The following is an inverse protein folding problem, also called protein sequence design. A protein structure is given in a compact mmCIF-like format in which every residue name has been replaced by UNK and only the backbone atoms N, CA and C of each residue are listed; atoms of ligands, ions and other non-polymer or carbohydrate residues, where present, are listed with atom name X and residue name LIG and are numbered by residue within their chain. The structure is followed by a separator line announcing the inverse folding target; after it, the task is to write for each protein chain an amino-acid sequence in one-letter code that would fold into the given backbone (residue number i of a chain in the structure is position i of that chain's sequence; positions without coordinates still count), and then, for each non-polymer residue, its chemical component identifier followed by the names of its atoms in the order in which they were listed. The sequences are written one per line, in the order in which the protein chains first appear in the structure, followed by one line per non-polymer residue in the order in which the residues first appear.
data_IF_950593175150
#
_entry.id   IF_950593175150
#
_cell.length_a   1.000
_cell.length_b   1.000
_cell.length_c   1.000
_cell.angle_alpha   90.00
_cell.angle_beta   90.00
_cell.angle_gamma   90.00
#
_symmetry.space_group_name_H-M   'P 1'
#
loop_
_entity.id
_entity.type
_entity.pdbx_description
1 polymer ?
#
# COMPACT_ATOMS: atom_id res chain seq x y z
N UNK A 1 -32.73 -16.13 -13.41
CA UNK A 1 -33.59 -15.15 -12.34
C UNK A 1 -33.29 -13.75 -13.09
N UNK A 2 -33.16 -13.27 -12.83
CA UNK A 2 -33.16 -11.34 -12.80
C UNK A 2 -32.95 -11.32 -11.49
N UNK A 3 -31.55 -10.57 -11.51
CA UNK A 3 -31.10 -10.15 -10.16
C UNK A 3 -31.91 -9.20 -9.16
N UNK A 4 -32.13 -9.34 -8.01
CA UNK A 4 -33.10 -7.99 -7.56
C UNK A 4 -32.13 -6.67 -7.51
N UNK A 5 -32.97 -5.44 -7.84
CA UNK A 5 -32.65 -4.16 -8.01
C UNK A 5 -31.58 -3.82 -6.72
N UNK A 6 -31.05 -3.07 -6.18
CA UNK A 6 -30.26 -2.82 -5.07
C UNK A 6 -30.67 -0.89 -4.90
N UNK A 7 -31.00 -0.18 -3.89
CA UNK A 7 -31.39 0.39 -3.15
C UNK A 7 -29.95 1.69 -3.06
N UNK A 8 -30.07 2.66 -3.55
CA UNK A 8 -28.81 3.06 -2.97
C UNK A 8 -29.22 4.67 -1.73
N UNK A 9 -30.26 4.93 -1.52
CA UNK A 9 -30.91 5.81 -1.21
C UNK A 9 -32.41 5.92 -1.41
N UNK A 10 -33.04 6.00 0.04
CA UNK A 10 -34.18 6.71 0.34
C UNK A 10 -34.12 8.16 0.83
N UNK A 11 -34.58 8.85 0.26
CA UNK A 11 -34.58 10.13 0.57
C UNK A 11 -35.63 10.70 1.61
N UNK A 12 -36.45 10.01 1.98
CA UNK A 12 -37.65 10.38 2.76
C UNK A 12 -37.07 9.73 4.89
N UNK A 13 -35.58 8.96 4.26
CA UNK A 13 -35.12 8.45 5.96
C UNK A 13 -33.43 9.49 5.85
N UNK A 14 -33.13 9.30 7.77
CA UNK A 14 -32.29 10.35 7.74
C UNK A 14 -31.26 8.79 7.73
N UNK A 15 -30.04 8.82 7.55
CA UNK A 15 -28.80 8.12 7.32
C UNK A 15 -28.45 7.80 8.71
N UNK A 16 -27.34 6.79 8.54
CA UNK A 16 -26.61 6.72 10.29
C UNK A 16 -25.78 7.78 10.07
N UNK A 17 -25.89 8.81 9.21
CA UNK A 17 -24.60 9.94 9.54
C UNK A 17 -25.28 11.02 9.79
N UNK A 18 -26.73 10.66 10.15
CA UNK A 18 -27.92 11.65 11.17
C UNK A 18 -28.11 12.97 9.98
N UNK A 19 -28.38 12.79 8.30
CA UNK A 19 -28.48 13.55 7.23
C UNK A 19 -29.72 12.98 6.44
N UNK A 20 -30.62 13.73 5.69
CA UNK A 20 -30.96 13.12 4.94
C UNK A 20 -30.63 13.70 3.43
N UNK A 21 -30.52 12.72 2.52
CA UNK A 21 -29.57 12.35 1.27
C UNK A 21 -30.84 12.89 -0.23
N UNK A 22 -31.04 14.03 -0.89
CA UNK A 22 -31.64 14.17 -1.77
C UNK A 22 -31.34 13.69 -3.28
N UNK A 23 -32.17 12.95 -3.92
CA UNK A 23 -32.49 12.21 -4.99
C UNK A 23 -31.84 13.43 -5.97
N UNK A 24 -32.38 14.35 -6.18
CA UNK A 24 -32.67 15.44 -6.87
C UNK A 24 -30.89 15.74 -7.03
N UNK A 25 -30.97 15.93 -6.12
CA UNK A 25 -29.44 17.31 -6.26
C UNK A 25 -28.15 16.05 -6.22
N UNK A 26 -28.44 15.11 -6.83
CA UNK A 26 -27.25 13.88 -7.16
C UNK A 26 -26.35 14.41 -8.41
N UNK A 27 -25.57 14.35 -8.90
CA UNK A 27 -24.31 14.44 -9.73
C UNK A 27 -24.28 13.52 -10.47
N UNK A 28 -24.53 12.57 -11.66
CA UNK A 28 -24.52 11.06 -11.62
C UNK A 28 -23.67 10.74 -13.10
N UNK A 29 -23.42 11.72 -13.74
CA UNK A 29 -22.47 11.85 -15.12
C UNK A 29 -21.14 11.12 -15.33
N UNK A 30 -19.91 11.71 -13.94
CA UNK A 30 -19.15 10.58 -13.74
C UNK A 30 -18.91 9.26 -13.49
N UNK A 31 -20.28 8.78 -12.48
CA UNK A 31 -20.55 7.48 -12.51
C UNK A 31 -21.23 6.56 -13.41
N UNK A 32 -22.20 7.74 -14.38
CA UNK A 32 -22.54 6.80 -15.55
C UNK A 32 -21.64 6.35 -16.81
N UNK A 33 -21.09 7.46 -16.57
CA UNK A 33 -19.73 6.53 -17.61
C UNK A 33 -18.90 5.36 -16.91
N UNK A 34 -18.25 5.31 -15.75
CA UNK A 34 -17.72 4.43 -14.80
C UNK A 34 -18.81 3.99 -13.96
N UNK A 35 -19.49 3.49 -14.47
CA UNK A 35 -20.30 2.68 -13.11
C UNK A 35 -20.08 1.64 -12.21
N UNK A 36 -19.10 2.22 -11.44
CA UNK A 36 -18.37 0.67 -10.67
C UNK A 36 -18.92 0.19 -9.70
N UNK A 37 -19.09 -1.41 -9.79
CA UNK A 37 -19.32 -1.69 -8.60
C UNK A 37 -18.54 -2.84 -7.76
N UNK A 38 -18.26 -1.98 -6.98
CA UNK A 38 -16.38 -2.15 -5.95
C UNK A 38 -17.62 -3.61 -4.79
N UNK A 39 -16.78 -4.09 -3.69
CA UNK A 39 -16.91 -5.01 -2.77
C UNK A 39 -16.85 -3.88 -1.48
N UNK A 40 -17.26 -3.83 -0.66
CA UNK A 40 -17.53 -3.25 0.81
C UNK A 40 -16.50 -1.53 0.67
N UNK A 41 -16.67 -0.85 -0.25
CA UNK A 41 -15.87 0.32 -0.53
C UNK A 41 -14.22 0.27 -0.55
N UNK A 42 -13.90 -1.10 -0.81
CA UNK A 42 -12.37 -1.31 -1.74
C UNK A 42 -12.11 -0.80 -2.57
N UNK A 43 -11.61 0.36 -2.87
CA UNK A 43 -10.99 0.46 -3.93
C UNK A 43 -10.28 -0.74 -5.04
N UNK A 44 -9.77 -1.14 -4.85
CA UNK A 44 -9.17 -2.46 -5.62
C UNK A 44 -9.99 -3.64 -5.52
N UNK A 45 -11.31 -3.62 -5.26
CA UNK A 45 -11.96 -4.93 -5.00
C UNK A 45 -13.28 -4.81 -6.08
N UNK A 46 -12.78 -4.56 -7.32
CA UNK A 46 -14.06 -4.43 -8.04
C UNK A 46 -14.64 -5.47 -8.83
N UNK A 47 -15.77 -5.34 -8.41
CA UNK A 47 -16.44 -6.92 -8.59
C UNK A 47 -17.84 -6.68 -9.83
N UNK A 48 -17.80 -6.03 -10.79
CA UNK A 48 -18.71 -5.59 -11.37
C UNK A 48 -19.13 -4.01 -11.77
N UNK A 49 -20.28 -3.82 -12.35
CA UNK A 49 -20.92 -2.29 -12.68
C UNK A 49 -21.86 -2.27 -12.08
N UNK A 50 -23.10 -1.51 -12.00
CA UNK A 50 -23.89 -0.85 -11.93
C UNK A 50 -24.55 -0.57 -13.03
N UNK A 51 -25.84 -1.11 -13.93
CA UNK A 51 -26.33 -0.55 -14.88
C UNK A 51 -27.95 0.16 -14.39
N UNK A 52 -28.28 1.00 -15.01
CA UNK A 52 -29.96 1.30 -14.98
C UNK A 52 -30.20 2.41 -13.81
N UNK A 53 -29.44 3.08 -13.05
CA UNK A 53 -29.34 4.46 -11.86
C UNK A 53 -30.01 5.22 -12.28
N UNK A 54 -31.37 5.17 -11.89
CA UNK A 54 -32.56 6.16 -11.51
C UNK A 54 -33.18 5.87 -10.04
N UNK A 55 -33.91 7.13 -10.15
CA UNK A 55 -34.99 7.34 -9.26
C UNK A 55 -36.40 6.66 -9.49
N UNK A 56 -36.81 5.69 -8.54
CA UNK A 56 -37.95 5.60 -8.29
C UNK A 56 -38.79 5.89 -7.31
N UNK A 57 -39.50 6.78 -7.47
CA UNK A 57 -40.28 7.44 -6.25
C UNK A 57 -39.38 8.09 -5.27
N UNK A 58 -39.39 7.88 -3.98
CA UNK A 58 -38.28 8.49 -3.39
C UNK A 58 -37.05 7.44 -3.07
N UNK A 59 -36.99 6.47 -3.57
CA UNK A 59 -35.57 5.33 -4.22
C UNK A 59 -34.51 5.64 -5.13
N UNK A 60 -33.13 6.18 -4.80
CA UNK A 60 -32.53 5.97 -5.80
C UNK A 60 -32.10 4.33 -5.76
N UNK A 61 -32.24 3.88 -7.40
CA UNK A 61 -31.79 2.30 -7.28
C UNK A 61 -30.89 2.00 -8.62
N UNK A 62 -30.20 0.64 -8.35
CA UNK A 62 -29.65 0.20 -9.73
C UNK A 62 -29.59 -1.24 -9.20
N UNK A 63 -29.34 -1.29 -11.06
CA UNK A 63 -29.45 -3.02 -11.99
C UNK A 63 -28.07 -3.68 -11.03
N UNK A 64 -27.60 -5.00 -10.68
CA UNK A 64 -26.22 -4.95 -10.82
C UNK A 64 -25.95 -5.82 -11.40
N UNK A 65 -24.71 -5.56 -12.26
CA UNK A 65 -24.25 -6.36 -12.98
C UNK A 65 -22.87 -7.06 -12.68
N UNK A 66 -22.60 -8.31 -12.53
CA UNK A 66 -21.51 -9.02 -11.93
C UNK A 66 -20.44 -9.30 -12.71
N UNK A 67 -18.99 -9.30 -12.46
CA UNK A 67 -18.29 -9.42 -13.23
C UNK A 67 -18.07 -11.01 -12.84
N UNK A 68 -18.37 -12.29 -13.33
CA UNK A 68 -18.19 -13.64 -13.11
C UNK A 68 -16.75 -14.12 -13.57
N UNK A 69 -16.05 -13.08 -14.49
CA UNK A 69 -14.56 -13.58 -14.71
C UNK A 69 -13.47 -13.57 -13.22
N UNK A 70 -14.12 -12.67 -12.77
CA UNK A 70 -13.55 -12.28 -11.09
C UNK A 70 -14.16 -13.21 -10.25
N UNK A 71 -13.48 -14.47 -9.70
CA UNK A 71 -13.83 -14.98 -8.21
C UNK A 71 -14.63 -14.34 -7.43
N UNK A 72 -13.63 -13.28 -7.03
CA UNK A 72 -15.06 -12.66 -5.93
C UNK A 72 -16.63 -11.95 -6.62
N UNK A 73 -16.60 -11.77 -7.37
CA UNK A 73 -17.64 -11.05 -8.77
C UNK A 73 -18.61 -12.34 -8.81
N UNK A 74 -18.40 -13.41 -9.03
CA UNK A 74 -19.12 -14.87 -8.97
C UNK A 74 -19.22 -15.22 -7.76
N UNK A 75 -18.34 -14.96 -6.60
CA UNK A 75 -19.10 -15.44 -5.74
C UNK A 75 -20.66 -14.37 -4.91
N UNK A 76 -20.20 -13.34 -5.23
CA UNK A 76 -20.90 -12.48 -4.42
C UNK A 76 -22.76 -12.16 -5.13
N UNK A 77 -21.87 -12.47 -6.66
CA UNK A 77 -23.52 -13.06 -7.22
C UNK A 77 -24.53 -13.82 -6.85
N UNK A 78 -23.84 -14.96 -6.46
CA UNK A 78 -24.07 -16.21 -6.29
C UNK A 78 -24.55 -16.21 -4.77
N UNK A 79 -24.10 -14.67 -3.58
CA UNK A 79 -24.88 -14.40 -2.29
C UNK A 79 -26.08 -13.32 -2.54
N UNK A 80 -26.04 -13.24 -3.89
CA UNK A 80 -27.25 -12.26 -3.96
C UNK A 80 -28.47 -13.35 -4.10
N UNK A 81 -27.91 -13.53 -5.34
CA UNK A 81 -29.16 -14.80 -5.74
C UNK A 81 -29.38 -16.09 -4.57
N UNK A 82 -28.81 -16.29 -3.53
CA UNK A 82 -29.63 -17.08 -2.37
C UNK A 82 -29.90 -16.10 -1.38
N UNK A 83 -29.98 -14.71 -1.85
CA UNK A 83 -30.61 -13.89 -0.62
C UNK A 83 -29.49 -13.28 0.31
N UNK A 84 -28.37 -13.78 0.61
CA UNK A 84 -27.58 -14.13 1.81
C UNK A 84 -27.11 -12.26 1.33
N UNK A 85 -27.02 -11.52 0.24
CA UNK A 85 -26.18 -10.05 0.59
C UNK A 85 -27.36 -9.48 -0.62
N UNK A 86 -27.98 -8.36 0.13
CA UNK A 86 -28.83 -7.52 -0.25
C UNK A 86 -28.87 -5.71 -0.16
N UNK A 87 -27.54 -5.60 0.07
CA UNK A 87 -27.21 -3.96 0.64
C UNK A 87 -26.31 -3.79 -0.10
N UNK A 88 -26.62 -2.17 -0.57
CA UNK A 88 -25.70 -1.21 -1.63
C UNK A 88 -25.52 -0.47 -0.66
N UNK A 89 -24.38 0.20 -1.32
CA UNK A 89 -23.83 1.74 -0.18
C UNK A 89 -23.36 2.84 -1.71
N UNK A 90 -23.91 3.75 -2.22
CA UNK A 90 -23.46 4.91 -2.59
C UNK A 90 -22.04 5.06 -1.95
N UNK A 91 -20.99 5.28 -2.66
CA UNK A 91 -19.87 6.56 -2.12
C UNK A 91 -19.75 7.99 -2.64
N UNK A 92 -20.39 8.86 -1.83
CA UNK A 92 -20.14 10.49 -2.16
C UNK A 92 -19.70 11.46 -1.71
N UNK A 93 -19.71 12.94 -2.55
CA UNK A 93 -18.90 13.55 -2.34
C UNK A 93 -20.05 14.62 -2.35
N UNK A 94 -19.55 15.35 -0.90
CA UNK A 94 -21.23 16.60 -0.91
C UNK A 94 -20.62 17.38 -0.97
N UNK A 95 -21.58 18.07 -2.22
CA UNK A 95 -20.99 19.50 -2.24
C UNK A 95 -21.86 20.66 -1.66
N UNK A 96 -23.34 20.49 -1.42
CA UNK A 96 -24.09 21.40 -0.77
C UNK A 96 -24.89 20.77 0.20
N UNK A 97 -24.68 21.52 1.57
CA UNK A 97 -25.52 21.41 2.54
C UNK A 97 -26.47 22.13 3.37
N UNK A 98 -28.05 21.76 3.95
CA UNK A 98 -28.28 23.10 4.43
C UNK A 98 -29.29 22.28 5.63
N UNK A 99 -29.42 23.49 6.87
CA UNK A 99 -30.55 22.73 7.86
C UNK A 99 -31.65 23.54 7.91
N UNK A 100 -32.92 22.57 7.18
CA UNK A 100 -33.88 22.99 7.81
C UNK A 100 -34.54 22.62 8.82
N UNK A 101 -35.86 23.49 9.14
CA UNK A 101 -36.36 23.33 10.26
C UNK A 101 -37.61 22.33 10.08
N UNK A 102 -37.68 20.96 11.09
CA UNK A 102 -38.76 20.08 10.88
C UNK A 102 -39.88 20.47 11.54
N UNK A 103 -41.09 19.51 11.07
CA UNK A 103 -42.41 19.72 11.42
C UNK A 103 -42.27 19.79 13.01
N UNK A 104 -41.38 19.04 13.88
CA UNK A 104 -40.88 19.10 15.49
C UNK A 104 -40.25 20.45 15.98
N UNK A 105 -40.02 21.10 15.04
CA UNK A 105 -39.34 22.49 15.76
C UNK A 105 -38.05 22.44 16.04
N UNK A 106 -36.91 21.28 15.45
CA UNK A 106 -35.82 21.00 15.32
C UNK A 106 -35.11 21.04 14.15
N UNK A 107 -33.85 21.47 13.91
CA UNK A 107 -33.49 21.49 12.50
C UNK A 107 -33.07 19.64 11.64
N UNK A 108 -32.60 19.26 10.96
CA UNK A 108 -32.60 18.40 10.21
C UNK A 108 -31.63 18.88 8.99
N UNK A 109 -30.79 18.30 9.10
CA UNK A 109 -29.27 18.47 8.25
C UNK A 109 -30.04 17.50 6.24
N UNK A 110 -30.01 18.70 5.86
CA UNK A 110 -30.33 17.87 4.05
C UNK A 110 -29.06 18.00 2.99
N UNK A 111 -28.11 17.37 2.45
CA UNK A 111 -27.69 16.88 1.38
C UNK A 111 -28.27 17.48 0.37
N UNK A 112 -28.38 18.54 -0.45
CA UNK A 112 -28.89 19.18 -1.30
C UNK A 112 -27.95 19.19 -2.57
N UNK A 113 -27.17 19.18 -2.83
CA UNK A 113 -25.65 18.49 -4.20
C UNK A 113 -24.72 17.93 -3.53
N UNK A 114 -24.32 16.83 -4.67
CA UNK A 114 -24.14 15.67 -4.33
C UNK A 114 -23.26 14.97 -5.29
N UNK A 115 -22.39 14.47 -5.50
CA UNK A 115 -21.38 13.65 -7.04
C UNK A 115 -21.83 12.09 -6.71
N UNK A 116 -22.35 11.41 -7.26
CA UNK A 116 -22.26 9.76 -6.71
C UNK A 116 -20.60 9.28 -7.47
N UNK A 117 -19.58 9.16 -6.49
CA UNK A 117 -18.34 8.39 -6.52
C UNK A 117 -18.17 6.88 -6.80
N UNK A 118 -18.74 6.39 -6.23
CA UNK A 118 -18.70 4.89 -6.13
C UNK A 118 -19.93 4.23 -6.24
N UNK A 119 -20.02 2.79 -6.09
CA UNK A 119 -21.29 2.31 -5.83
C UNK A 119 -21.29 0.66 -4.75
N UNK A 120 -20.92 0.15 -3.88
CA UNK A 120 -20.81 -0.83 -3.13
C UNK A 120 -21.94 -1.87 -3.08
N UNK A 121 -21.03 -3.05 -3.20
CA UNK A 121 -22.52 -4.46 -2.45
C UNK A 121 -22.16 -4.20 -0.86
N UNK A 122 -22.33 -4.44 -0.19
CA UNK A 122 -21.83 -3.94 1.36
C UNK A 122 -23.17 -5.51 2.43
N UNK A 123 -22.24 -6.04 3.58
CA UNK A 123 -23.02 -6.74 4.17
C UNK A 123 -23.62 -6.23 5.41
N UNK A 124 -23.43 -5.55 5.82
CA UNK A 124 -23.87 -4.80 7.12
C UNK A 124 -24.71 -3.43 6.22
N UNK A 125 -25.75 -2.62 6.31
CA UNK A 125 -25.93 -1.26 5.59
C UNK A 125 -26.44 -0.85 6.91
N UNK A 126 -26.15 0.57 6.77
CA UNK A 126 -26.25 1.40 8.17
C UNK A 126 -27.65 1.85 8.26
N UNK A 127 -29.16 1.29 7.72
CA UNK A 127 -30.24 1.68 8.52
C UNK A 127 -31.01 0.25 8.17
N UNK A 128 -32.02 0.00 8.50
CA UNK A 128 -33.45 -0.99 8.28
C UNK A 128 -33.33 -0.93 6.85
N UNK A 129 -33.66 -0.56 5.80
CA UNK A 129 -33.61 -0.44 4.58
C UNK A 129 -32.82 0.16 3.84
N UNK A 130 -31.33 -0.02 4.12
CA UNK A 130 -30.45 0.56 2.89
C UNK A 130 -29.88 1.50 3.35
N UNK A 131 -28.65 1.79 3.64
CA UNK A 131 -27.22 1.74 2.69
C UNK A 131 -25.91 2.50 4.19
N UNK A 132 -24.83 1.75 3.62
CA UNK A 132 -23.58 2.11 4.59
C UNK A 132 -22.98 3.50 4.26
N UNK A 133 -23.75 4.49 3.95
CA UNK A 133 -22.98 5.32 3.02
C UNK A 133 -21.45 6.13 3.63
N UNK A 134 -20.72 5.85 2.52
CA UNK A 134 -18.90 6.34 2.57
C UNK A 134 -19.25 8.15 2.18
N UNK A 135 -18.06 8.61 2.39
CA UNK A 135 -18.61 10.34 1.94
C UNK A 135 -16.73 10.26 1.78
N UNK A 136 -16.47 11.46 0.13
CA UNK A 136 -15.21 11.23 0.18
C UNK A 136 -14.99 13.10 -0.08
N UNK A 137 -13.89 13.46 0.20
CA UNK A 137 -13.34 14.56 -0.07
C UNK A 137 -13.33 15.01 -1.26
N UNK A 138 -13.64 16.26 -1.95
CA UNK A 138 -13.73 16.47 -3.39
C UNK A 138 -12.16 16.09 -4.20
N UNK A 139 -10.95 15.47 -3.18
CA UNK A 139 -9.91 14.79 -3.61
C UNK A 139 -9.77 13.71 -3.93
N UNK A 140 -10.72 12.44 -3.42
CA UNK A 140 -11.05 11.69 -2.99
C UNK A 140 -10.76 10.94 -2.22
N UNK A 141 -10.37 11.34 -0.67
CA UNK A 141 -10.12 10.36 0.18
C UNK A 141 -10.97 10.42 0.87
N UNK A 142 -11.76 9.05 1.65
CA UNK A 142 -12.32 8.56 2.60
C UNK A 142 -12.55 9.75 3.80
N UNK A 143 -13.47 10.49 4.11
CA UNK A 143 -13.98 11.58 5.25
C UNK A 143 -14.53 9.61 6.50
N UNK A 144 -13.23 10.17 7.33
CA UNK A 144 -13.82 8.93 8.82
C UNK A 144 -15.29 9.35 9.64
N UNK A 145 -15.80 8.02 9.59
CA UNK A 145 -17.31 8.36 10.54
C UNK A 145 -17.03 9.36 11.55
N UNK A 146 -16.27 9.55 12.31
CA UNK A 146 -16.01 10.28 13.44
C UNK A 146 -16.37 11.52 12.75
N UNK A 147 -15.94 12.27 11.72
CA UNK A 147 -15.42 13.65 11.02
C UNK A 147 -16.66 13.67 9.84
N UNK A 148 -17.38 13.18 9.71
CA UNK A 148 -18.71 13.22 8.68
C UNK A 148 -19.22 14.55 9.11
N UNK A 149 -19.63 14.71 10.29
CA UNK A 149 -20.41 15.50 11.18
C UNK A 149 -19.78 17.31 11.06
N UNK A 150 -18.49 17.18 11.17
CA UNK A 150 -17.90 17.98 11.32
C UNK A 150 -17.60 18.56 9.97
N UNK A 151 -17.34 17.57 8.82
CA UNK A 151 -16.93 17.35 7.66
C UNK A 151 -18.60 18.40 7.02
N UNK A 152 -19.91 17.91 7.17
CA UNK A 152 -20.98 18.14 6.59
C UNK A 152 -21.06 19.47 7.56
N UNK A 153 -20.58 20.05 8.79
CA UNK A 153 -21.13 21.65 9.08
C UNK A 153 -20.16 22.10 8.58
N UNK A 154 -19.19 22.25 8.31
CA UNK A 154 -17.94 23.14 6.94
C UNK A 154 -18.47 23.70 6.21
N UNK A 155 -19.14 22.87 5.08
CA UNK A 155 -19.69 22.81 3.45
C UNK A 155 -21.01 23.59 4.10
N UNK A 156 -21.61 23.62 4.97
CA UNK A 156 -23.10 23.92 5.31
C UNK A 156 -22.54 25.68 5.36
N UNK A 157 -21.57 25.60 6.70
CA UNK A 157 -20.98 27.20 6.73
C UNK A 157 -20.65 27.76 5.17
N UNK A 158 -19.68 26.88 4.37
CA UNK A 158 -19.45 27.35 3.00
C UNK A 158 -20.34 27.66 2.18
N UNK A 159 -21.44 26.67 2.38
CA UNK A 159 -22.43 27.47 1.56
C UNK A 159 -23.06 28.39 1.80
N UNK A 160 -23.47 28.94 2.93
CA UNK A 160 -23.89 29.59 3.69
C UNK A 160 -23.26 31.36 3.72
N UNK A 161 -21.76 31.34 3.53
CA UNK A 161 -21.29 32.81 3.08
C UNK A 161 -21.21 32.59 1.60
N UNK A 162 -21.38 31.74 0.45
CA UNK A 162 -21.61 32.12 -0.60
C UNK A 162 -22.30 32.58 -1.40
N UNK A 163 -23.65 32.82 -0.56
CA UNK A 163 -24.56 33.12 -0.97
C UNK A 163 -24.80 34.80 -0.48
N UNK A 164 -24.16 35.44 -0.13
CA UNK A 164 -24.35 36.89 0.35
C UNK A 164 -23.86 37.51 -0.86
N UNK A 165 -24.07 37.91 -1.94
CA UNK A 165 -24.30 38.96 -2.70
C UNK A 165 -25.19 39.96 -2.43
N UNK A 166 -24.19 41.49 -1.96
CA UNK A 166 -24.90 42.68 -1.63
C UNK A 166 -25.49 42.82 -0.06
N UNK A 167 -25.18 44.28 0.16
CA UNK A 167 -25.06 45.48 0.96
C UNK A 167 -26.13 45.29 2.15
N UNK A 168 -26.51 45.48 3.38
CA UNK A 168 -26.34 46.32 4.12
C UNK A 168 -25.74 46.18 5.71
N UNK A 169 -25.47 47.38 6.07
CA UNK A 169 -25.41 47.76 7.37
C UNK A 169 -24.45 46.93 8.24
N UNK A 170 -23.10 47.28 8.47
CA UNK A 170 -22.42 47.04 9.52
C UNK A 170 -22.67 46.83 10.91
N UNK A 171 -23.01 45.91 11.70
CA UNK A 171 -22.59 45.35 12.84
C UNK A 171 -21.38 44.71 12.63
N UNK A 172 -20.16 45.65 13.46
CA UNK A 172 -18.90 45.04 13.34
C UNK A 172 -19.23 43.54 13.58
N UNK A 173 -18.94 42.31 12.91
CA UNK A 173 -18.75 40.94 12.85
C UNK A 173 -17.43 41.02 13.80
N UNK A 174 -17.58 40.00 14.75
CA UNK A 174 -16.41 39.59 15.51
C UNK A 174 -15.95 39.06 14.60
N UNK A 175 -14.56 39.19 13.62
CA UNK A 175 -13.58 38.73 13.13
C UNK A 175 -13.04 37.81 13.87
N UNK A 176 -13.70 36.18 13.50
CA UNK A 176 -12.81 34.96 14.46
C UNK A 176 -11.15 35.42 13.92
N UNK A 177 -11.20 35.52 14.97
CA UNK A 177 -9.31 35.91 14.30
C UNK A 177 -8.77 34.56 14.57
N UNK A 178 -7.68 34.05 13.77
CA UNK A 178 -6.55 32.63 14.38
C UNK A 178 -6.07 32.99 15.43
N UNK A 179 -5.30 32.28 16.33
CA UNK A 179 -5.10 32.03 17.16
C UNK A 179 -3.21 32.37 16.55
N UNK A 180 -2.45 32.91 17.54
CA UNK A 180 -1.17 33.23 16.92
C UNK A 180 -0.36 32.13 16.41
N UNK A 181 -0.79 31.02 17.16
CA UNK A 181 0.37 29.79 16.52
C UNK A 181 -0.42 29.42 15.29
N UNK A 182 -1.51 29.83 14.79
CA UNK A 182 -2.08 29.35 13.20
C UNK A 182 -1.54 30.37 12.29
N UNK A 183 -1.49 31.40 13.01
CA UNK A 183 -0.89 32.70 12.05
C UNK A 183 0.87 32.46 11.69
N UNK A 184 1.07 32.05 12.89
CA UNK A 184 2.43 31.58 12.64
C UNK A 184 3.00 29.99 11.46
N UNK A 185 1.80 28.98 11.70
CA UNK A 185 1.74 28.26 11.17
C UNK A 185 1.78 28.20 9.89
N UNK A 186 0.66 28.93 9.10
CA UNK A 186 0.08 28.94 7.42
C UNK A 186 1.17 30.18 7.49
N UNK A 187 2.26 30.89 8.00
CA UNK A 187 3.49 31.34 7.78
C UNK A 187 2.83 33.21 7.06
N UNK A 188 1.86 33.53 7.86
CA UNK A 188 0.66 34.78 7.32
C UNK A 188 0.70 35.68 8.66
N UNK A 189 0.71 37.11 8.21
CA UNK A 189 0.48 38.09 9.11
C UNK A 189 -0.59 38.01 9.87
N UNK A 190 -0.93 38.67 11.35
CA UNK A 190 -1.91 38.58 11.94
C UNK A 190 -3.44 39.69 11.22
N UNK A 191 -2.35 40.46 10.44
CA UNK A 191 -3.17 41.64 9.65
C UNK A 191 -3.95 40.84 8.15
N UNK A 192 -3.81 40.04 8.30
CA UNK A 192 -3.73 38.81 6.94
C UNK A 192 -5.73 39.25 6.59
N UNK A 193 -6.00 39.52 5.40
CA UNK A 193 -7.10 39.31 5.10
C UNK A 193 -7.72 38.03 4.44
N UNK A 194 -8.97 37.84 4.54
CA UNK A 194 -9.77 36.22 4.04
C UNK A 194 -9.14 35.97 2.91
N UNK A 195 -8.50 36.38 2.38
CA UNK A 195 -8.11 36.39 0.51
C UNK A 195 -6.68 35.17 1.12
N UNK A 196 -5.61 36.05 1.96
CA UNK A 196 -4.28 35.54 2.00
C UNK A 196 -4.97 34.46 3.32
N UNK A 197 -5.79 34.73 3.91
CA UNK A 197 -5.78 33.47 4.67
C UNK A 197 -5.97 32.02 4.04
N UNK A 198 -6.81 32.22 2.90
CA UNK A 198 -7.95 31.52 2.17
C UNK A 198 -6.57 30.64 1.57
N UNK A 199 -6.10 31.46 0.63
CA UNK A 199 -4.82 31.15 -0.13
C UNK A 199 -3.53 30.24 0.61
N UNK A 200 -3.14 31.08 1.74
CA UNK A 200 -2.29 29.89 2.71
C UNK A 200 -2.64 28.59 3.49
N UNK A 201 -4.26 28.78 3.45
CA UNK A 201 -4.57 27.29 3.39
C UNK A 201 -4.53 26.12 2.25
N UNK A 202 -5.55 26.63 1.14
CA UNK A 202 -5.21 26.62 -0.32
C UNK A 202 -2.94 25.72 -0.46
N UNK A 203 -2.40 26.79 -0.07
CA UNK A 203 -0.84 26.36 -0.43
C UNK A 203 -0.57 24.91 0.41
N UNK A 204 -1.21 25.13 2.05
CA UNK A 204 -0.81 24.26 3.15
C UNK A 204 -0.71 22.95 2.64
N UNK A 205 -2.44 22.42 2.00
CA UNK A 205 -3.16 21.66 1.30
C UNK A 205 -2.42 20.89 0.85
N UNK A 206 -1.91 21.88 -0.62
CA UNK A 206 -1.06 21.65 -1.85
C UNK A 206 0.47 21.07 -1.12
N UNK A 207 0.92 21.53 0.06
CA UNK A 207 2.01 21.15 0.00
C UNK A 207 1.90 19.60 1.06
N UNK A 208 0.94 19.73 1.88
CA UNK A 208 0.62 18.31 2.41
C UNK A 208 0.39 17.14 1.34
N UNK A 209 -0.24 17.57 0.77
CA UNK A 209 -0.46 16.53 -0.52
C UNK A 209 0.99 16.07 -1.39
N UNK A 210 1.78 16.96 -1.75
CA UNK A 210 3.13 16.89 -2.16
C UNK A 210 4.37 16.06 -1.18
N UNK A 211 3.61 16.13 -0.12
CA UNK A 211 4.81 15.72 0.84
C UNK A 211 4.68 14.09 1.07
N UNK A 212 3.09 13.89 1.16
CA UNK A 212 2.52 13.04 1.53
C UNK A 212 2.99 11.89 -0.16
N UNK A 213 2.84 12.49 -1.38
CA UNK A 213 3.35 11.95 -2.51
C UNK A 213 4.51 10.95 -2.54
N UNK A 214 5.74 12.34 -2.27
CA UNK A 214 7.00 11.91 -1.84
C UNK A 214 7.34 10.90 -1.00
N UNK A 215 6.62 11.07 0.09
CA UNK A 215 6.58 10.10 1.40
C UNK A 215 6.33 8.71 0.89
N UNK A 216 5.59 8.30 0.19
CA UNK A 216 5.10 7.15 -0.19
C UNK A 216 6.16 6.97 -1.97
N UNK A 217 6.69 7.69 -2.75
CA UNK A 217 7.81 7.53 -2.95
C UNK A 217 8.64 6.72 -2.91
N UNK A 218 9.30 7.50 -1.82
CA UNK A 218 11.02 7.07 -0.62
C UNK A 218 10.61 5.91 -0.02
N UNK A 219 9.08 5.82 0.34
CA UNK A 219 9.05 4.49 1.03
C UNK A 219 9.24 3.08 -0.48
N UNK A 220 8.62 3.06 -1.79
CA UNK A 220 9.00 2.72 -2.70
C UNK A 220 10.30 2.26 -3.04
N UNK A 221 10.97 3.27 -3.46
CA UNK A 221 12.50 3.49 -3.41
C UNK A 221 12.89 2.55 -2.11
N UNK A 222 12.90 2.55 -0.71
CA UNK A 222 13.28 1.89 0.00
C UNK A 222 13.38 0.46 0.06
N UNK A 223 12.13 0.18 0.10
CA UNK A 223 11.98 -1.17 -0.21
C UNK A 223 12.31 -1.41 -1.59
N UNK A 224 12.82 -1.31 -3.02
CA UNK A 224 12.89 -1.71 -3.85
C UNK A 224 15.11 -1.64 -3.58
N UNK A 225 15.65 -1.32 -2.40
CA UNK A 225 16.66 -1.10 -2.24
C UNK A 225 17.31 -2.10 -1.39
N UNK A 226 16.16 -2.36 0.00
CA UNK A 226 16.18 -3.24 0.69
C UNK A 226 15.86 -5.01 -0.07
N UNK A 227 14.96 -4.88 -0.85
CA UNK A 227 14.65 -6.42 -1.56
C UNK A 227 16.25 -6.39 -2.35
N UNK A 228 16.30 -5.77 -3.50
CA UNK A 228 17.95 -5.87 -4.44
C UNK A 228 19.28 -6.04 -3.15
N UNK A 229 19.19 -5.63 -2.43
CA UNK A 229 20.04 -5.66 -1.46
C UNK A 229 20.23 -7.40 -0.56
N UNK A 230 18.67 -7.96 -0.54
CA UNK A 230 18.44 -9.13 -0.24
C UNK A 230 19.11 -10.01 -0.57
N UNK A 231 18.67 -9.84 -2.58
CA UNK A 231 18.82 -11.00 -3.63
C UNK A 231 20.19 -10.65 -3.77
N UNK A 232 21.22 -9.69 -3.98
CA UNK A 232 22.41 -9.83 -4.14
C UNK A 232 23.22 -10.74 -3.12
N UNK A 233 22.80 -10.45 -1.66
CA UNK A 233 23.71 -11.25 -0.57
C UNK A 233 22.81 -12.22 -0.78
N UNK A 234 21.87 -13.26 -0.93
CA UNK A 234 21.73 -14.60 -1.57
C UNK A 234 22.19 -14.93 -2.76
N UNK A 235 21.86 -14.38 -3.47
CA UNK A 235 22.90 -14.84 -5.28
C UNK A 235 24.56 -15.01 -4.75
N UNK A 236 25.18 -13.93 -4.11
CA UNK A 236 26.63 -14.72 -3.73
C UNK A 236 26.43 -15.44 -2.86
N UNK A 237 25.77 -16.20 -2.08
CA UNK A 237 25.57 -16.77 -1.32
C UNK A 237 25.48 -18.46 -1.81
N UNK A 238 24.76 -18.34 -2.75
CA UNK A 238 24.23 -19.20 -3.65
C UNK A 238 25.81 -19.36 -4.70
N UNK A 239 26.53 -18.24 -5.05
CA UNK A 239 27.83 -18.24 -6.34
C UNK A 239 28.59 -19.16 -5.17
N UNK A 240 29.24 -18.65 -3.80
CA UNK A 240 29.87 -19.38 -3.27
C UNK A 240 30.20 -21.10 -2.90
N UNK A 241 28.52 -21.56 -3.17
CA UNK A 241 27.60 -22.54 -2.71
C UNK A 241 27.81 -23.05 -1.34
N UNK A 242 27.45 -21.85 -0.46
CA UNK A 242 27.14 -21.93 1.04
C UNK A 242 25.83 -22.52 1.44
N UNK A 243 24.73 -21.87 -0.23
CA UNK A 243 23.41 -22.20 0.22
C UNK A 243 23.12 -23.30 -1.92
N UNK A 244 21.80 -24.42 -1.39
CA UNK A 244 21.35 -24.67 -2.74
C UNK A 244 20.60 -23.28 -3.71
N UNK A 245 20.25 -23.60 -4.51
CA UNK A 245 19.40 -22.32 -5.40
C UNK A 245 17.54 -23.23 -4.62
N UNK A 246 17.81 -24.00 -4.18
CA UNK A 246 16.37 -24.49 -4.17
C UNK A 246 15.67 -23.52 -2.76
N UNK A 247 16.53 -23.08 -1.87
CA UNK A 247 16.57 -22.52 -0.88
C UNK A 247 16.43 -20.54 -0.55
N UNK A 248 16.46 -20.36 -2.28
CA UNK A 248 16.86 -18.72 -2.95
C UNK A 248 15.76 -17.73 -1.88
N UNK A 249 14.13 -17.98 -2.60
CA UNK A 249 13.57 -17.59 -2.09
C UNK A 249 13.12 -17.39 -0.16
N UNK A 250 13.40 -18.13 0.53
CA UNK A 250 13.38 -18.16 1.75
C UNK A 250 14.28 -17.55 2.65
N UNK A 251 15.84 -17.99 2.02
CA UNK A 251 16.85 -16.62 2.61
C UNK A 251 16.29 -15.13 2.07
N UNK A 252 16.05 -14.68 0.76
CA UNK A 252 15.29 -13.59 0.56
C UNK A 252 14.30 -13.25 1.19
N UNK A 253 13.24 -13.66 2.10
CA UNK A 253 12.05 -13.81 2.48
C UNK A 253 12.88 -13.32 4.07
N UNK A 254 13.99 -14.15 4.73
CA UNK A 254 14.40 -14.03 5.63
C UNK A 254 15.41 -12.43 5.67
N UNK A 255 16.00 -12.48 5.12
CA UNK A 255 16.99 -11.30 5.04
C UNK A 255 15.97 -9.82 5.17
N UNK A 256 14.81 -9.77 4.10
CA UNK A 256 13.73 -8.78 4.26
C UNK A 256 13.16 -8.91 5.09
N UNK A 257 12.88 -9.47 6.51
CA UNK A 257 13.13 -9.81 7.57
C UNK A 257 13.91 -9.32 8.61
N UNK A 258 15.10 -9.42 8.51
CA UNK A 258 16.16 -9.83 9.34
C UNK A 258 17.49 -9.14 8.53
N UNK A 259 17.84 -8.49 7.88
CA UNK A 259 19.02 -8.81 7.02
C UNK A 259 20.58 -8.62 7.79
N UNK A 260 20.66 -8.41 9.00
CA UNK A 260 21.82 -8.41 9.56
C UNK A 260 21.93 -10.26 10.24
N UNK A 261 20.39 -10.82 10.71
CA UNK A 261 20.76 -12.05 10.79
C UNK A 261 20.76 -12.83 9.54
N UNK A 262 20.20 -12.77 8.59
CA UNK A 262 20.79 -13.33 7.76
C UNK A 262 22.31 -13.40 7.17
N UNK A 263 22.58 -12.36 7.24
CA UNK A 263 24.13 -12.26 6.86
C UNK A 263 25.03 -13.01 7.12
N UNK A 264 24.30 -12.86 8.82
CA UNK A 264 25.50 -13.33 9.93
C UNK A 264 25.34 -15.43 9.83
N UNK A 265 23.83 -15.69 9.33
CA UNK A 265 23.91 -17.10 9.22
C UNK A 265 24.56 -17.57 7.89
N UNK A 266 23.96 -16.46 6.73
CA UNK A 266 25.09 -16.90 5.70
C UNK A 266 26.55 -17.24 5.82
N UNK A 267 27.06 -16.45 6.31
CA UNK A 267 28.47 -16.05 6.74
C UNK A 267 28.89 -17.60 7.55
N UNK A 268 28.30 -17.60 8.38
CA UNK A 268 28.92 -18.77 8.70
C UNK A 268 28.82 -20.43 8.12
N UNK A 269 28.02 -20.35 7.41
CA UNK A 269 28.65 -21.60 6.14
C UNK A 269 29.41 -21.41 5.66
N UNK A 270 30.42 -22.85 5.62
CA UNK A 270 31.32 -23.00 4.91
C UNK A 270 31.14 -22.43 3.49
N UNK A 271 32.16 -21.88 2.57
CA UNK A 271 32.09 -22.20 1.17
C UNK A 271 32.47 -23.23 0.49
N UNK A 272 32.00 -23.13 -0.46
CA UNK A 272 32.34 -24.54 -1.21
C UNK A 272 34.53 -24.19 -1.44
N UNK A 273 34.82 -25.25 -1.06
CA UNK A 273 36.39 -25.52 -1.12
C UNK A 273 36.46 -26.49 -2.22
N UNK A 274 37.48 -26.20 -3.59
CA UNK A 274 38.03 -27.43 -4.53
C UNK A 274 38.56 -28.44 -3.79
N UNK A 275 38.20 -29.42 -4.41
CA UNK A 275 39.58 -30.38 -3.88
C UNK A 275 40.61 -30.49 -4.22
N UNK A 276 40.92 -30.37 -5.46
CA UNK A 276 41.97 -29.41 -5.84
C UNK A 276 42.92 -28.79 -5.22
N UNK A 277 42.51 -27.82 -4.67
CA UNK A 277 43.08 -26.59 -3.77
C UNK A 277 43.25 -27.08 -2.12
N UNK A 278 42.94 -28.43 -1.85
CA UNK A 278 43.71 -29.17 -0.56
C UNK A 278 44.55 -30.39 -0.82
N UNK A 279 44.77 -30.51 -2.03
CA UNK A 279 45.50 -31.86 -2.87
C UNK A 279 47.28 -31.09 -2.55
N UNK A 280 46.98 -29.72 -2.81
CA UNK A 280 48.68 -29.11 -3.35
C UNK A 280 48.75 -28.62 -1.82
N UNK A 281 48.96 -29.20 -1.02
CA UNK A 281 49.28 -29.10 0.60
C UNK A 281 49.99 -29.76 0.99
N UNK A 282 50.19 -31.03 0.96
CA UNK A 282 50.27 -32.61 1.18
C UNK A 282 51.74 -32.95 0.27
N UNK A 283 51.77 -32.31 -0.78
CA UNK A 283 52.95 -32.38 -2.06
C UNK A 283 54.12 -32.01 -1.20
N UNK A 284 54.06 -30.57 -0.99
CA UNK A 284 55.52 -29.68 -0.77
C UNK A 284 55.95 -29.62 0.98
N UNK A 285 55.20 -30.35 1.55
CA UNK A 285 55.32 -30.80 3.34
C UNK A 285 56.33 -31.19 3.58
N UNK A 286 57.04 -32.86 2.76
CA UNK A 286 57.57 -33.51 2.95
C UNK A 286 59.15 -33.57 2.83
N UNK A 287 59.35 -32.76 1.73
CA UNK A 287 60.91 -32.26 1.50
C UNK A 287 61.11 -30.91 1.35
N UNK A 288 62.25 -31.02 2.73
CA UNK A 288 62.49 -29.55 3.64
C UNK A 288 63.01 -28.88 1.95
N UNK A 289 62.96 -27.29 2.18
CA UNK A 289 63.33 -26.15 1.15
C UNK A 289 64.65 -26.19 0.53
N UNK A 290 65.26 -26.91 1.41
CA UNK A 290 67.02 -27.02 1.44
C UNK A 290 67.56 -27.71 0.08
N UNK A 291 66.34 -29.08 0.43
CA UNK A 291 66.21 -30.10 -0.73
C UNK A 291 65.86 -30.09 -1.62
N UNK A 292 64.44 -29.00 -2.20
CA UNK A 292 64.04 -28.98 -3.30
C UNK A 292 64.70 -28.85 -4.67
N UNK A 293 65.23 -30.00 -5.08
CA UNK A 293 65.94 -30.23 -6.26
C UNK A 293 67.26 -31.24 -6.36
N UNK A 294 67.37 -31.74 -4.95
CA UNK A 294 68.04 -33.36 -4.88
C UNK A 294 67.60 -34.14 -6.09
N UNK A 295 68.62 -35.02 -6.67
CA UNK A 295 68.21 -35.93 -8.04
C UNK A 295 67.94 -37.30 -6.31
N UNK A 296 67.46 -38.03 -7.27
CA UNK A 296 66.94 -39.32 -6.67
C UNK A 296 68.43 -39.80 -6.11
N UNK A 297 69.77 -40.11 -7.21
CA UNK A 297 71.03 -40.31 -6.81
C UNK A 297 71.81 -39.11 -5.34
N UNK A 298 71.59 -37.59 -5.25
CA UNK A 298 71.72 -37.21 -4.41
C UNK A 298 71.44 -37.44 -2.51
N UNK A 299 69.91 -37.83 -2.74
CA UNK A 299 69.35 -38.04 -2.17
C UNK A 299 69.84 -39.94 -1.21
N UNK A 300 69.90 -41.07 -1.96
CA UNK A 300 70.86 -42.00 -1.79
C UNK A 300 71.92 -41.91 -1.25
N UNK A 301 72.55 -40.40 -1.67
CA UNK A 301 74.08 -40.92 -1.36
C UNK A 301 74.28 -39.56 0.56
N UNK A 302 73.14 -38.64 0.58
CA UNK A 302 73.27 -37.68 1.58
C UNK A 302 72.02 -37.43 2.54
N UNK A 303 71.60 -38.78 2.19
CA UNK A 303 69.90 -38.81 2.93
C UNK A 303 69.66 -39.98 2.49
N UNK A 304 69.60 -41.24 3.08
CA UNK A 304 68.73 -42.43 2.50
C UNK A 304 67.82 -42.74 2.91
N UNK A 305 67.62 -42.68 4.45
CA UNK A 305 66.49 -42.50 5.77
C UNK A 305 65.53 -41.90 5.14
N UNK A 306 65.55 -39.87 4.83
CA UNK A 306 64.78 -39.09 4.42
C UNK A 306 64.13 -39.65 3.58
N UNK A 307 64.94 -40.16 2.16
CA UNK A 307 64.36 -40.78 0.83
C UNK A 307 63.21 -42.26 1.18
N UNK A 308 63.58 -42.55 2.20
CA UNK A 308 63.48 -43.85 2.68
C UNK A 308 61.78 -43.74 3.73
N UNK A 309 61.76 -42.54 4.41
CA UNK A 309 60.46 -41.91 4.63
C UNK A 309 59.41 -41.22 3.61
N UNK A 310 60.08 -40.69 2.81
CA UNK A 310 59.25 -39.96 1.77
C UNK A 310 58.54 -40.92 0.70
N UNK A 311 59.23 -41.88 0.64
CA UNK A 311 58.55 -43.30 -0.51
C UNK A 311 57.48 -43.91 0.88
N UNK A 312 57.78 -44.13 1.95
CA UNK A 312 56.27 -44.46 2.76
C UNK A 312 55.29 -43.69 3.31
N UNK A 313 55.12 -42.15 3.25
CA UNK A 313 54.60 -41.19 3.73
C UNK A 313 53.83 -40.23 2.52
N UNK A 314 54.95 -40.64 1.38
CA UNK A 314 54.05 -39.73 -0.17
C UNK A 314 54.92 -40.62 -1.01
N UNK A 315 53.98 -41.42 -1.42
CA UNK A 315 54.90 -42.32 -2.95
C UNK A 315 55.03 -41.52 -4.15
N UNK A 316 54.10 -40.47 -4.13
CA UNK A 316 53.95 -39.57 -5.46
C UNK A 316 54.76 -38.71 -5.58
N UNK A 317 55.54 -37.62 -4.68
CA UNK A 317 56.80 -37.42 -4.28
C UNK A 317 57.96 -38.16 -4.58
N UNK A 318 57.79 -39.36 -3.93
CA UNK A 318 59.26 -40.19 -4.41
C UNK A 318 59.48 -40.58 -5.81
N UNK A 319 58.02 -40.94 -6.67
CA UNK A 319 58.19 -41.18 -7.89
C UNK A 319 58.35 -39.82 -8.78
N UNK A 320 58.33 -38.72 -8.51
CA UNK A 320 58.02 -37.43 -8.81
C UNK A 320 60.09 -36.61 -8.59
N UNK A 321 60.44 -37.46 -7.25
CA UNK A 321 62.54 -37.42 -7.31
C UNK A 321 62.97 -38.51 -8.10
N UNK A 322 62.57 -39.70 -8.57
CA UNK A 322 63.02 -40.68 -9.38
C UNK A 322 63.46 -40.22 -10.78
N UNK A 323 61.99 -39.10 -11.14
CA UNK A 323 62.24 -38.36 -12.56
C UNK A 323 62.49 -37.63 -12.25
N UNK A 324 63.24 -37.16 -11.50
CA UNK A 324 64.31 -35.37 -11.53
C UNK A 324 66.23 -36.74 -12.09
N UNK A 325 66.37 -36.38 -12.80
CA UNK A 325 67.37 -36.87 -13.52
C UNK A 325 68.19 -35.58 -13.92
N UNK A 326 69.88 -35.96 -13.08
CA UNK A 326 70.88 -35.73 -14.00
C UNK A 326 71.16 -36.36 -14.70
#
# INVERSE_FOLDING_TARGET
MSLPKFIFNDETKKNSHGFFLLNGGGHFDRFQEYPVMLDNHNLDRLIGRWDNLHAEGPLLVADPVFDEGVTLGAERKGQVERGFLRGASPGIIILRAEYRTNPAGGEDLYVTEWELFEGSTTSVPSNAGAVTLKIYTGDGHLVEDNDVRLHVDNIVKLCAESTQGQKSNIKTMEKTTLTAGAYVALGINQDADAEAISQAIVTLQANYAAANDRAEALQKEIDAVKKKRAEDMVALAITEGRIGADVREDYVKLALQDYSLAEKTLRAIPAKVSLAASVTKIGDALIPADRQGWTYLHWLKDDPAGLAKIKAENPEAFEAIKKVRN
#
